data_IF_527295557474
#
_entry.id   IF_527295557474
#
_cell.length_a   1.000
_cell.length_b   1.000
_cell.length_c   1.000
_cell.angle_alpha   90.00
_cell.angle_beta   90.00
_cell.angle_gamma   90.00
#
_symmetry.space_group_name_H-M   'P 1'
#
loop_
_entity.id
_entity.type
_entity.pdbx_description
1 polymer ?
#
# COMPACT_ATOMS: atom_id res chain seq x y z
N UNK A 1 48.90 -36.28 -2.97
CA UNK A 1 47.54 -35.95 -3.30
C UNK A 1 46.81 -34.96 -2.76
N UNK A 2 46.67 -33.58 -3.84
CA UNK A 2 46.39 -32.36 -3.14
C UNK A 2 45.00 -32.68 -3.71
N UNK A 3 43.68 -32.41 -2.82
CA UNK A 3 42.70 -31.76 -3.09
C UNK A 3 42.34 -30.47 -3.52
N UNK A 4 42.17 -30.05 -4.65
CA UNK A 4 41.45 -28.56 -4.88
C UNK A 4 40.32 -28.45 -4.65
N UNK A 5 40.13 -27.67 -3.95
CA UNK A 5 38.89 -26.73 -2.90
C UNK A 5 37.98 -25.52 -4.54
N UNK A 6 36.70 -26.43 -5.32
CA UNK A 6 36.51 -25.58 -5.87
C UNK A 6 35.28 -24.91 -5.44
N UNK A 7 36.03 -23.53 -5.37
CA UNK A 7 34.86 -22.46 -4.70
C UNK A 7 33.57 -22.42 -5.62
N UNK A 8 32.53 -22.50 -5.80
CA UNK A 8 31.84 -22.12 -6.51
C UNK A 8 31.26 -20.79 -6.05
N UNK A 9 31.82 -19.78 -6.87
CA UNK A 9 31.04 -18.35 -6.76
C UNK A 9 29.48 -18.25 -6.93
N UNK A 10 28.82 -18.17 -6.21
CA UNK A 10 27.35 -17.96 -6.70
C UNK A 10 27.72 -16.60 -7.32
N UNK A 11 27.26 -16.20 -8.37
CA UNK A 11 26.72 -14.89 -9.00
C UNK A 11 25.30 -14.44 -9.03
N UNK A 12 25.35 -13.58 -7.95
CA UNK A 12 24.09 -12.95 -7.88
C UNK A 12 23.55 -12.32 -8.64
N UNK A 13 22.40 -12.99 -9.41
CA UNK A 13 21.91 -11.88 -10.52
C UNK A 13 21.59 -10.25 -9.82
N UNK A 14 22.07 -9.88 -10.39
CA UNK A 14 21.65 -8.33 -10.16
C UNK A 14 20.03 -8.23 -10.31
N UNK A 15 19.05 -7.43 -9.57
CA UNK A 15 17.77 -7.31 -9.70
C UNK A 15 18.32 -7.09 -11.25
N UNK A 16 16.68 -6.90 -11.63
CA UNK A 16 16.40 -6.52 -12.98
C UNK A 16 15.84 -4.65 -12.62
N UNK A 17 16.65 -4.12 -13.71
CA UNK A 17 16.59 -2.65 -13.51
C UNK A 17 15.22 -2.70 -12.96
N UNK A 18 14.41 -2.29 -12.57
CA UNK A 18 13.13 -1.54 -12.08
C UNK A 18 12.57 -0.43 -13.82
N UNK A 19 11.76 -0.97 -14.90
CA UNK A 19 11.61 -0.37 -15.76
C UNK A 19 10.24 0.82 -15.83
N UNK A 20 10.84 2.24 -16.04
CA UNK A 20 10.15 3.03 -16.57
C UNK A 20 9.35 2.58 -17.22
N UNK A 21 7.67 3.18 -17.54
CA UNK A 21 7.12 3.36 -18.86
C UNK A 21 5.40 4.45 -18.55
N UNK A 22 4.79 4.56 -19.44
CA UNK A 22 3.48 5.13 -19.62
C UNK A 22 2.45 4.34 -19.76
N UNK A 23 1.56 4.35 -18.79
CA UNK A 23 0.14 3.52 -19.00
C UNK A 23 -1.05 4.95 -19.64
N UNK A 24 -1.14 4.77 -21.23
CA UNK A 24 -2.49 5.68 -21.66
C UNK A 24 -4.10 5.21 -20.98
N UNK A 25 -4.56 6.20 -20.81
CA UNK A 25 -6.33 5.84 -20.40
C UNK A 25 -6.29 4.57 -19.04
N UNK A 26 -5.65 4.94 -17.95
CA UNK A 26 -5.65 4.41 -17.21
C UNK A 26 -6.88 4.40 -16.45
N UNK A 27 -7.37 3.08 -15.66
CA UNK A 27 -8.73 2.85 -15.15
C UNK A 27 -9.02 4.19 -13.83
N UNK A 28 -9.80 4.56 -13.90
CA UNK A 28 -10.28 5.79 -13.10
C UNK A 28 -9.24 6.90 -12.88
N UNK A 29 -9.62 8.17 -12.06
CA UNK A 29 -8.47 9.47 -12.04
C UNK A 29 -7.09 9.27 -11.04
N UNK A 30 -7.26 7.90 -10.10
CA UNK A 30 -6.35 7.74 -8.80
C UNK A 30 -4.89 7.68 -9.76
N UNK A 31 -4.89 6.76 -10.85
CA UNK A 31 -3.60 6.91 -11.31
C UNK A 31 -2.97 8.16 -11.96
N UNK A 32 -3.77 8.45 -12.77
CA UNK A 32 -3.76 9.54 -13.71
C UNK A 32 -3.14 10.77 -12.72
N UNK A 33 -3.86 10.88 -11.79
CA UNK A 33 -3.69 12.07 -11.02
C UNK A 33 -2.11 11.81 -9.67
N UNK A 34 -1.86 10.92 -9.86
CA UNK A 34 -0.78 10.59 -9.19
C UNK A 34 0.57 10.77 -9.48
N UNK A 35 0.51 11.20 -10.65
CA UNK A 35 1.70 11.28 -11.26
C UNK A 35 1.96 12.97 -11.78
N UNK A 36 1.25 13.96 -11.27
CA UNK A 36 0.94 15.12 -11.62
C UNK A 36 0.67 16.16 -10.62
N UNK A 37 1.14 17.32 -10.65
CA UNK A 37 1.15 18.36 -9.62
C UNK A 37 -0.05 19.21 -9.43
N UNK A 38 -0.99 19.15 -11.05
CA UNK A 38 -2.37 19.65 -11.08
C UNK A 38 -2.67 19.12 -12.28
N UNK A 39 -4.12 18.94 -12.27
CA UNK A 39 -5.11 18.64 -13.48
C UNK A 39 -4.81 16.97 -14.04
N UNK A 40 -5.16 16.29 -15.07
CA UNK A 40 -5.35 14.94 -15.23
C UNK A 40 -4.79 15.21 -16.71
N UNK A 41 -4.04 14.12 -17.14
CA UNK A 41 -3.82 14.11 -18.96
C UNK A 41 -4.06 13.03 -19.59
N UNK A 42 -4.89 11.88 -18.90
CA UNK A 42 -4.90 10.53 -19.61
C UNK A 42 -3.67 9.64 -19.56
N UNK A 43 -3.00 9.85 -18.80
CA UNK A 43 -1.75 8.95 -18.96
C UNK A 43 -1.14 8.45 -17.20
N UNK A 44 -0.84 7.29 -16.96
CA UNK A 44 0.15 7.15 -15.94
C UNK A 44 1.52 7.05 -16.34
N UNK A 45 2.29 8.11 -15.67
CA UNK A 45 3.53 7.86 -15.96
C UNK A 45 4.43 7.21 -14.80
N UNK A 46 5.38 6.56 -14.85
CA UNK A 46 6.21 5.85 -13.73
C UNK A 46 7.69 5.80 -14.09
N UNK A 47 8.67 6.01 -12.95
CA UNK A 47 9.90 6.18 -13.27
C UNK A 47 10.36 4.59 -13.23
N UNK A 48 9.70 3.54 -12.56
CA UNK A 48 9.94 2.17 -11.94
C UNK A 48 8.41 1.70 -12.23
N UNK A 49 8.92 0.13 -12.09
CA UNK A 49 7.59 -0.43 -11.94
C UNK A 49 7.08 -1.28 -10.42
N UNK A 50 8.14 -1.05 -9.94
CA UNK A 50 8.31 -1.58 -8.04
C UNK A 50 9.24 -3.10 -8.41
N UNK A 51 9.64 -3.55 -9.69
CA UNK A 51 10.02 -5.00 -9.78
C UNK A 51 11.03 -5.23 -8.61
N UNK A 52 11.22 -6.18 -8.08
CA UNK A 52 12.00 -6.71 -6.62
C UNK A 52 11.81 -6.07 -5.31
N UNK A 53 10.20 -5.30 -5.29
CA UNK A 53 9.86 -4.84 -3.99
C UNK A 53 8.43 -5.88 -3.90
N UNK A 54 8.33 -6.38 -2.56
CA UNK A 54 7.07 -7.02 -1.98
C UNK A 54 6.29 -6.33 -1.29
N UNK A 55 5.14 -6.34 -1.64
CA UNK A 55 4.30 -5.69 -0.93
C UNK A 55 3.28 -6.19 -0.07
N UNK A 56 3.57 -6.48 1.12
CA UNK A 56 2.62 -7.23 2.39
C UNK A 56 1.16 -6.29 2.38
N UNK A 57 0.00 -7.42 1.68
CA UNK A 57 -1.19 -7.07 2.30
C UNK A 57 -1.95 -7.24 3.36
N UNK A 58 -2.33 -6.78 4.81
CA UNK A 58 -2.56 -7.20 5.55
C UNK A 58 -3.84 -6.95 5.82
N UNK A 59 -4.64 -7.93 5.28
CA UNK A 59 -6.39 -7.88 5.11
C UNK A 59 -7.02 -9.25 5.08
N UNK A 60 -7.99 -9.27 4.31
CA UNK A 60 -8.94 -9.86 3.85
C UNK A 60 -8.40 -11.42 3.18
N UNK A 61 -7.33 -11.07 2.63
CA UNK A 61 -6.81 -11.70 2.03
C UNK A 61 -6.32 -11.62 0.23
N UNK A 62 -6.09 -12.45 -0.70
CA UNK A 62 -5.67 -12.01 -2.48
C UNK A 62 -6.56 -13.43 -2.95
N UNK A 63 -7.74 -12.77 -3.91
CA UNK A 63 -7.28 -13.62 -5.19
C UNK A 63 -6.23 -13.64 -5.92
N UNK A 64 -5.47 -14.53 -5.77
CA UNK A 64 -4.11 -14.84 -6.55
C UNK A 64 -4.17 -15.32 -8.20
N UNK A 65 -5.43 -15.74 -8.22
CA UNK A 65 -5.82 -16.24 -9.81
C UNK A 65 -6.32 -14.44 -10.58
N UNK A 66 -6.87 -13.60 -9.97
CA UNK A 66 -7.54 -12.44 -11.07
C UNK A 66 -6.28 -12.08 -11.75
N UNK A 67 -6.69 -11.92 -13.17
CA UNK A 67 -5.89 -11.68 -13.94
C UNK A 67 -4.87 -10.06 -13.99
N UNK A 68 -5.72 -9.62 -13.22
CA UNK A 68 -4.55 -7.88 -13.09
C UNK A 68 -3.47 -8.11 -12.48
N UNK A 69 -3.01 -9.70 -11.26
CA UNK A 69 -1.82 -9.46 -11.00
C UNK A 69 -1.18 -10.25 -11.74
N UNK A 70 -1.28 -10.88 -12.43
CA UNK A 70 -0.67 -11.99 -13.86
C UNK A 70 0.45 -13.04 -12.79
N UNK A 71 0.23 -13.79 -11.96
CA UNK A 71 1.23 -14.74 -11.33
C UNK A 71 1.93 -13.64 -10.18
N UNK A 72 2.08 -12.45 -10.09
CA UNK A 72 2.93 -11.62 -8.90
C UNK A 72 1.94 -11.98 -7.45
N UNK A 73 1.31 -12.51 -7.16
CA UNK A 73 0.45 -13.38 -5.57
C UNK A 73 2.12 -14.35 -5.33
N UNK A 74 2.67 -14.51 -4.52
CA UNK A 74 3.63 -15.42 -3.76
C UNK A 74 2.72 -15.87 -2.57
N UNK A 75 3.25 -17.19 -1.82
CA UNK A 75 2.52 -17.87 -1.25
C UNK A 75 2.54 -16.73 0.39
N UNK A 76 1.63 -16.75 1.24
CA UNK A 76 1.10 -15.50 2.31
C UNK A 76 1.05 -16.63 3.37
N UNK A 77 0.15 -15.74 4.25
CA UNK A 77 0.33 -16.46 5.97
C UNK A 77 -1.35 -16.12 6.05
N UNK A 78 -2.05 -17.59 6.17
CA UNK A 78 -3.63 -16.68 6.96
C UNK A 78 -3.84 -17.54 8.26
N UNK A 79 -4.10 -16.12 8.74
CA UNK A 79 -4.18 -16.08 10.77
C UNK A 79 -5.88 -16.07 10.96
N UNK A 80 -6.51 -16.52 10.29
CA UNK A 80 -8.10 -17.50 10.50
C UNK A 80 -8.09 -18.79 10.82
N UNK A 81 -7.31 -19.74 9.75
CA UNK A 81 -7.23 -21.24 9.95
C UNK A 81 -6.16 -21.56 9.81
N UNK A 82 -5.03 -20.80 10.06
CA UNK A 82 -3.67 -21.05 9.71
C UNK A 82 -2.95 -21.82 8.33
N UNK A 83 -2.09 -22.07 7.86
CA UNK A 83 -1.03 -22.61 6.83
C UNK A 83 -1.04 -20.89 5.83
N UNK A 84 -1.60 -21.31 4.27
CA UNK A 84 -0.68 -20.69 3.55
C UNK A 84 -2.00 -20.19 2.62
N UNK A 85 -3.34 -20.60 2.73
CA UNK A 85 -4.37 -20.74 1.86
C UNK A 85 -4.62 -18.93 2.21
N UNK A 86 -4.73 -18.03 1.75
CA UNK A 86 -5.21 -16.42 1.68
C UNK A 86 -6.22 -16.34 0.85
N UNK A 87 -6.87 -17.41 0.39
CA UNK A 87 -7.77 -16.96 -0.69
C UNK A 87 -8.83 -16.03 0.09
N UNK A 88 -9.30 -14.55 -0.72
CA UNK A 88 -9.94 -13.46 0.06
C UNK A 88 -11.13 -13.78 -0.33
N UNK A 89 -12.59 -14.08 0.54
CA UNK A 89 -13.58 -14.42 0.42
C UNK A 89 -14.89 -12.91 0.79
N UNK A 90 -13.65 -11.75 0.96
CA UNK A 90 -14.53 -10.70 0.96
C UNK A 90 -14.68 -9.67 0.05
N UNK A 91 -13.00 -9.76 -0.52
CA UNK A 91 -12.58 -8.30 -1.48
C UNK A 91 -11.94 -7.57 -1.08
N UNK A 92 -11.91 -6.95 -0.29
CA UNK A 92 -11.26 -5.64 0.37
C UNK A 92 -9.49 -5.92 -0.26
N UNK A 93 -9.00 -7.10 0.64
CA UNK A 93 -7.60 -7.66 0.43
C UNK A 93 -7.17 -7.31 -1.06
N UNK A 94 -7.99 -7.93 -1.89
CA UNK A 94 -8.10 -8.30 -3.41
C UNK A 94 -8.13 -7.00 -4.12
N UNK A 95 -9.05 -5.71 -3.40
CA UNK A 95 -8.82 -4.27 -3.97
C UNK A 95 -7.45 -3.50 -3.33
N UNK A 96 -7.10 -3.93 -2.56
CA UNK A 96 -5.98 -2.98 -1.84
C UNK A 96 -4.29 -3.71 -2.50
N UNK A 97 -4.33 -5.15 -2.80
CA UNK A 97 -3.53 -5.42 -3.72
C UNK A 97 -3.32 -4.90 -5.16
N UNK A 98 -4.77 -4.83 -5.87
CA UNK A 98 -4.53 -4.27 -7.13
C UNK A 98 -4.24 -2.93 -6.88
N UNK A 99 -4.73 -1.59 -6.27
CA UNK A 99 -4.38 -1.02 -6.46
C UNK A 99 -3.01 -0.42 -6.08
N UNK A 100 -2.22 -0.97 -5.16
CA UNK A 100 -0.66 -1.17 -5.35
C UNK A 100 0.17 -1.73 -6.16
N UNK A 101 -0.37 -2.65 -6.57
CA UNK A 101 0.36 -3.88 -7.51
C UNK A 101 -0.15 -4.21 -8.53
N UNK A 102 -1.41 -3.81 -9.24
CA UNK A 102 -2.13 -4.53 -9.84
C UNK A 102 -1.75 -3.85 -11.61
N UNK A 103 -1.43 -4.67 -12.62
CA UNK A 103 -1.07 -4.44 -13.90
C UNK A 103 -1.81 -3.44 -14.50
N UNK A 104 -3.26 -3.08 -14.26
CA UNK A 104 -4.03 -2.30 -14.70
C UNK A 104 -4.22 -0.98 -14.05
N UNK A 105 -4.46 -1.24 -12.82
CA UNK A 105 -5.39 -0.73 -11.46
C UNK A 105 -3.91 -0.39 -10.58
N UNK A 106 -3.04 -0.92 -11.10
CA UNK A 106 -1.66 -0.50 -9.62
C UNK A 106 -0.97 0.58 -9.62
N UNK A 107 -0.17 1.09 -9.02
CA UNK A 107 0.69 1.86 -9.11
C UNK A 107 2.31 1.41 -9.15
N UNK A 108 2.41 0.30 -8.33
CA UNK A 108 4.03 -0.67 -8.66
C UNK A 108 3.86 -2.03 -9.71
N UNK A 109 3.27 -2.11 -10.80
CA UNK A 109 2.84 -2.51 -11.20
C UNK A 109 3.79 -3.98 -11.95
N UNK A 110 4.99 -4.04 -11.12
CA UNK A 110 5.85 -5.51 -11.06
C UNK A 110 6.56 -5.72 -10.34
N UNK A 111 5.55 -4.96 -9.10
CA UNK A 111 5.82 -5.46 -7.56
C UNK A 111 5.31 -6.85 -7.07
N UNK A 112 5.95 -7.89 -6.03
CA UNK A 112 5.59 -8.66 -5.43
C UNK A 112 4.07 -8.42 -4.79
N UNK A 113 3.18 -9.46 -4.81
CA UNK A 113 2.29 -9.08 -3.34
C UNK A 113 2.10 -10.46 -2.82
N UNK A 114 2.45 -10.12 -1.51
CA UNK A 114 2.51 -11.01 0.11
C UNK A 114 1.22 -10.84 0.39
N UNK A 115 0.04 -12.10 0.54
CA UNK A 115 -1.33 -11.99 1.33
C UNK A 115 -0.41 -12.57 2.75
N UNK A 116 -1.48 -11.27 3.90
CA UNK A 116 -1.18 -11.61 5.10
C UNK A 116 -2.94 -11.56 5.77
N UNK A 117 -3.93 -13.01 5.60
CA UNK A 117 -5.32 -13.23 6.00
C UNK A 117 -5.24 -12.92 6.95
N UNK A 118 -6.05 -11.86 7.96
CA UNK A 118 -6.32 -11.54 9.21
C UNK A 118 -7.78 -11.67 9.56
N UNK A 119 -8.78 -10.91 8.45
CA UNK A 119 -10.04 -10.35 8.11
C UNK A 119 -10.56 -12.02 8.01
N UNK A 120 -11.72 -12.08 7.93
CA UNK A 120 -12.58 -13.21 8.03
C UNK A 120 -13.58 -12.71 6.42
N UNK A 121 -14.89 -13.53 5.88
CA UNK A 121 -15.55 -12.76 4.89
C UNK A 121 -16.70 -12.04 5.14
N UNK A 122 -16.74 -11.37 6.20
CA UNK A 122 -17.35 -10.41 6.73
C UNK A 122 -16.79 -8.93 6.87
N UNK A 123 -15.05 -8.83 6.78
CA UNK A 123 -14.97 -7.89 7.31
C UNK A 123 -14.29 -7.76 8.55
N UNK A 124 -14.43 -8.90 9.73
CA UNK A 124 -14.77 -8.82 10.82
C UNK A 124 -12.64 -9.76 10.60
N UNK A 125 -12.31 -9.05 11.66
CA UNK A 125 -10.73 -9.59 12.52
C UNK A 125 -10.94 -9.64 13.81
N UNK A 126 -10.76 -10.63 14.53
CA UNK A 126 -9.59 -10.29 16.41
C UNK A 126 -8.41 -9.62 16.06
N UNK A 127 -8.82 -9.45 17.22
CA UNK A 127 -7.48 -8.02 17.51
C UNK A 127 -5.57 -8.90 17.67
N UNK A 128 -5.93 -9.82 18.24
CA UNK A 128 -4.86 -10.58 18.42
C UNK A 128 -4.55 -11.72 17.32
N UNK A 129 -5.42 -11.88 16.32
CA UNK A 129 -4.78 -12.30 14.53
C UNK A 129 -4.30 -11.35 14.09
N UNK A 130 -4.71 -9.99 14.03
CA UNK A 130 -4.16 -8.40 13.04
C UNK A 130 -2.78 -8.71 13.59
N UNK A 131 -2.53 -8.89 14.93
CA UNK A 131 -1.39 -8.47 15.47
C UNK A 131 -0.33 -9.68 15.20
N UNK A 132 -0.88 -10.22 15.06
CA UNK A 132 -0.06 -12.00 14.83
C UNK A 132 0.24 -11.61 13.26
N UNK A 133 -0.53 -11.11 12.91
CA UNK A 133 -0.16 -10.95 11.02
C UNK A 133 1.10 -9.89 11.21
N UNK A 134 0.70 -8.59 11.51
CA UNK A 134 1.59 -8.05 11.45
C UNK A 134 2.91 -8.13 12.43
N UNK A 135 3.01 -8.91 13.30
CA UNK A 135 4.44 -9.37 13.86
C UNK A 135 4.75 -10.43 12.90
N UNK A 136 4.05 -11.21 12.34
CA UNK A 136 4.79 -12.06 11.17
C UNK A 136 5.51 -11.35 10.12
N UNK A 137 4.92 -10.32 9.81
CA UNK A 137 5.85 -9.21 8.26
C UNK A 137 7.04 -8.94 9.11
N UNK A 138 6.55 -8.47 10.38
CA UNK A 138 8.20 -8.04 10.66
C UNK A 138 8.91 -8.70 10.97
N UNK A 139 8.77 -10.26 11.23
CA UNK A 139 9.83 -11.32 11.10
C UNK A 139 10.35 -12.10 10.21
N UNK A 140 9.47 -11.83 8.79
CA UNK A 140 9.46 -12.49 7.69
C UNK A 140 9.47 -11.69 6.61
N UNK A 141 9.52 -10.05 6.28
CA UNK A 141 9.70 -9.41 5.35
C UNK A 141 11.16 -9.65 5.05
N UNK A 142 10.66 -10.05 3.43
CA UNK A 142 11.98 -10.05 2.20
C UNK A 142 11.99 -8.95 1.93
N UNK A 143 13.40 -7.97 2.33
CA UNK A 143 13.52 -6.54 1.31
C UNK A 143 14.28 -6.67 0.18
N UNK A 144 14.22 -5.57 -0.81
CA UNK A 144 12.83 -4.36 -0.14
C UNK A 144 11.76 -4.73 -0.23
N UNK A 145 10.90 -4.56 0.91
CA UNK A 145 9.56 -4.40 1.27
C UNK A 145 8.76 -3.26 1.97
N UNK A 146 7.26 -3.75 1.33
CA UNK A 146 6.33 -2.04 1.76
C UNK A 146 5.37 -2.99 2.75
N UNK A 147 4.83 -2.67 3.80
CA UNK A 147 3.17 -3.20 4.05
C UNK A 147 2.13 -2.24 3.95
N UNK A 148 1.01 -2.49 3.55
CA UNK A 148 -0.41 -1.92 4.02
C UNK A 148 -1.47 -2.80 4.58
N UNK A 149 -1.67 -1.77 5.48
CA UNK A 149 -2.42 -2.33 6.66
C UNK A 149 -3.99 -1.86 6.60
N UNK A 150 -4.76 -2.40 5.65
CA UNK A 150 -6.69 -2.02 5.32
C UNK A 150 -7.49 -1.71 6.39
N UNK A 151 -6.94 -1.50 7.67
CA UNK A 151 -7.67 -2.33 8.88
C UNK A 151 -7.86 -0.72 9.69
N UNK A 152 -8.68 0.10 10.25
CA UNK A 152 -8.85 0.91 10.99
C UNK A 152 -9.92 0.73 12.47
N UNK A 153 -9.94 1.39 13.61
CA UNK A 153 -10.91 1.15 14.15
C UNK A 153 -10.59 2.00 15.66
N UNK A 154 -11.34 1.96 16.54
CA UNK A 154 -11.58 2.17 18.02
C UNK A 154 -9.67 2.50 18.62
N UNK A 155 -9.55 3.18 19.28
CA UNK A 155 -7.95 3.13 20.16
C UNK A 155 -8.00 1.79 20.82
N UNK A 156 -6.30 0.86 20.22
CA UNK A 156 -6.16 -0.01 21.13
C UNK A 156 -4.46 0.45 20.90
N UNK A 157 -4.17 0.06 22.22
CA UNK A 157 -2.56 0.37 22.51
C UNK A 157 -1.75 -1.00 21.90
N UNK A 158 -2.56 -2.12 21.65
CA UNK A 158 -1.61 -3.05 21.30
C UNK A 158 -1.22 -3.35 20.17
N UNK A 159 -2.39 -2.64 19.19
CA UNK A 159 -2.41 -2.91 18.03
C UNK A 159 -1.36 -1.58 17.65
N UNK A 160 -1.29 -0.76 18.16
CA UNK A 160 -0.50 0.37 17.47
C UNK A 160 1.00 0.14 18.11
N UNK A 161 1.11 -0.99 19.24
CA UNK A 161 2.59 -1.21 19.03
C UNK A 161 3.15 -2.48 18.55
N UNK A 162 2.47 -3.26 18.25
CA UNK A 162 2.54 -3.96 16.73
C UNK A 162 2.72 -3.38 15.34
N UNK A 163 2.15 -2.31 15.47
CA UNK A 163 2.67 -1.31 13.98
C UNK A 163 4.15 -0.56 14.32
N UNK A 164 4.06 -0.22 15.15
CA UNK A 164 5.00 0.58 15.71
C UNK A 164 6.45 -0.59 15.20
N UNK A 165 6.29 -1.82 16.16
CA UNK A 165 7.67 -2.84 15.33
C UNK A 165 7.59 -3.27 14.23
N UNK A 166 6.26 -3.09 13.24
CA UNK A 166 6.39 -3.18 12.14
C UNK A 166 7.39 -2.16 11.13
N UNK A 167 6.80 -0.90 11.63
CA UNK A 167 7.29 0.56 11.16
C UNK A 167 8.70 0.42 11.33
N UNK A 168 9.58 -0.10 12.27
CA UNK A 168 11.03 -0.49 12.42
C UNK A 168 11.77 -1.09 11.13
N UNK A 169 10.54 -1.94 10.42
CA UNK A 169 11.81 -3.21 9.62
C UNK A 169 10.94 -2.81 8.20
N UNK A 170 9.53 -2.29 7.92
CA UNK A 170 9.21 -1.93 7.07
C UNK A 170 8.81 -0.51 7.35
N UNK A 171 8.13 0.25 5.54
CA UNK A 171 7.59 1.27 5.46
C UNK A 171 6.27 0.72 5.71
N UNK A 172 5.04 1.30 6.53
CA UNK A 172 3.95 0.41 6.50
C UNK A 172 2.88 2.08 6.21
N UNK A 173 2.07 1.91 5.06
CA UNK A 173 0.98 3.00 4.70
C UNK A 173 -0.51 1.72 5.97
N UNK A 174 -1.00 2.83 6.58
CA UNK A 174 -2.70 2.88 7.62
C UNK A 174 -3.56 3.96 7.05
N UNK A 175 -4.63 3.55 6.44
CA UNK A 175 -5.89 4.49 6.73
C UNK A 175 -6.02 5.30 7.97
N UNK A 176 -6.50 6.20 7.73
CA UNK A 176 -6.57 7.42 8.64
C UNK A 176 -8.17 7.18 9.11
N UNK A 177 -9.17 6.26 8.85
CA UNK A 177 -10.06 6.33 9.23
C UNK A 177 -11.61 6.82 8.37
N UNK A 178 -12.66 6.44 8.69
CA UNK A 178 -13.74 6.91 7.84
C UNK A 178 -15.01 7.37 8.44
N UNK A 179 -14.63 8.20 9.25
CA UNK A 179 -15.63 8.50 10.74
C UNK A 179 -16.04 10.06 10.60
N UNK A 180 -15.10 10.75 9.43
CA UNK A 180 -15.44 12.44 9.53
C UNK A 180 -15.03 12.86 11.26
N UNK A 181 -13.91 12.20 11.76
CA UNK A 181 -13.28 12.43 13.26
C UNK A 181 -12.16 12.36 12.77
N UNK A 182 -11.13 13.23 14.05
CA UNK A 182 -10.11 13.43 14.68
C UNK A 182 -9.07 11.98 14.28
N UNK A 183 -8.02 11.45 13.26
CA UNK A 183 -7.71 10.06 13.44
C UNK A 183 -6.69 9.70 14.76
N UNK A 184 -6.22 11.22 15.27
CA UNK A 184 -5.78 10.72 16.44
C UNK A 184 -6.75 10.03 17.48
N UNK A 185 -7.60 9.86 17.31
CA UNK A 185 -8.56 9.42 18.14
C UNK A 185 -8.63 7.00 17.60
N UNK A 186 -8.33 7.18 16.44
CA UNK A 186 -8.49 5.72 16.15
C UNK A 186 -6.59 5.03 15.74
N UNK A 187 -7.39 3.70 16.13
CA UNK A 187 -6.25 2.96 15.52
C UNK A 187 -6.12 1.98 13.79
N UNK A 188 -4.84 1.83 13.55
CA UNK A 188 -3.86 2.30 14.22
C UNK A 188 -3.28 3.74 13.25
N UNK A 189 -4.14 4.55 12.45
CA UNK A 189 -4.06 5.83 12.19
C UNK A 189 -3.46 7.01 13.44
N UNK A 190 -3.40 6.57 14.62
CA UNK A 190 -2.43 7.79 15.37
C UNK A 190 -0.92 7.00 15.57
N UNK A 191 -0.70 6.31 15.15
CA UNK A 191 0.74 6.21 15.33
C UNK A 191 1.95 6.61 14.24
N UNK A 192 2.47 7.29 14.78
CA UNK A 192 3.51 8.13 13.89
C UNK A 192 4.45 7.56 12.76
N UNK A 193 5.39 6.40 13.35
CA UNK A 193 5.99 5.84 12.98
C UNK A 193 4.98 4.85 11.34
N UNK A 194 3.72 5.26 11.25
CA UNK A 194 3.32 4.93 10.19
C UNK A 194 3.00 5.95 9.02
N UNK A 195 3.03 5.80 8.17
CA UNK A 195 2.54 6.51 7.09
C UNK A 195 0.74 6.83 7.15
N UNK A 196 0.66 7.48 8.08
CA UNK A 196 -1.23 7.75 7.97
C UNK A 196 -1.81 8.33 6.75
N UNK A 197 -2.68 7.91 6.16
CA UNK A 197 -3.42 8.57 4.82
C UNK A 197 -4.65 8.68 4.79
N UNK A 198 -5.01 9.99 4.32
CA UNK A 198 -6.35 10.30 3.93
C UNK A 198 -6.93 9.96 2.65
N UNK A 199 -8.00 10.16 2.57
CA UNK A 199 -8.59 10.32 0.98
C UNK A 199 -8.95 11.43 0.58
N UNK A 200 -9.02 11.07 -0.95
CA UNK A 200 -9.19 12.52 -2.01
C UNK A 200 -9.92 12.35 -2.63
N UNK A 201 -11.25 13.02 -3.53
CA UNK A 201 -11.71 12.95 -4.84
C UNK A 201 -10.73 13.70 -5.81
N UNK A 202 -11.80 13.04 -6.95
CA UNK A 202 -11.11 13.74 -8.30
C UNK A 202 -11.18 14.98 -8.11
N UNK A 203 -11.75 16.11 -7.50
CA UNK A 203 -11.71 17.33 -7.38
C UNK A 203 -10.67 17.85 -6.69
N UNK A 204 -10.12 17.12 -5.80
CA UNK A 204 -8.84 17.56 -5.14
C UNK A 204 -9.39 17.97 -3.96
N UNK A 205 -10.13 17.11 -3.23
CA UNK A 205 -10.97 17.63 -2.39
C UNK A 205 -10.69 16.40 -0.98
N UNK A 206 -11.28 16.64 0.14
CA UNK A 206 -11.27 15.47 1.31
C UNK A 206 -12.22 14.76 0.76
N UNK A 207 -12.38 13.47 0.95
CA UNK A 207 -13.36 12.50 0.77
C UNK A 207 -14.00 12.70 1.96
N UNK A 208 -15.59 13.13 2.01
CA UNK A 208 -16.32 13.02 3.08
C UNK A 208 -16.80 12.62 4.00
N UNK A 209 -16.18 11.21 4.01
CA UNK A 209 -15.93 10.59 5.20
C UNK A 209 -14.65 9.96 5.49
N UNK A 210 -13.78 10.64 5.18
CA UNK A 210 -12.00 10.63 5.91
C UNK A 210 -11.96 11.15 6.77
N UNK A 211 -11.44 10.62 7.77
CA UNK A 211 -10.50 11.45 8.58
C UNK A 211 -9.82 12.10 8.43
N UNK A 212 -9.35 13.35 9.12
CA UNK A 212 -8.74 14.30 9.78
C UNK A 212 -8.04 14.69 10.70
N UNK A 213 -6.93 15.32 10.90
CA UNK A 213 -6.55 15.83 12.23
C UNK A 213 -4.77 15.67 11.79
N UNK A 214 -3.81 15.96 12.98
CA UNK A 214 -2.75 16.17 12.74
C UNK A 214 -2.08 15.07 12.60
N UNK A 215 -2.04 14.16 12.90
CA UNK A 215 -2.02 12.38 12.78
C UNK A 215 -2.15 11.80 10.98
N UNK A 216 -2.62 13.11 10.77
CA UNK A 216 -2.61 12.38 9.08
C UNK A 216 -1.51 13.03 8.17
N UNK A 217 -0.25 12.51 7.56
CA UNK A 217 0.59 12.52 6.56
C UNK A 217 0.45 13.41 5.07
N UNK A 218 -0.90 13.12 4.92
CA UNK A 218 -1.03 13.17 3.57
C UNK A 218 -2.36 12.52 3.19
N UNK A 219 -2.79 13.05 1.86
CA UNK A 219 -4.17 12.41 1.11
C UNK A 219 -3.42 11.96 0.19
N UNK A 220 -4.35 11.27 -0.41
CA UNK A 220 -4.32 9.94 -1.65
C UNK A 220 -5.78 9.72 -1.99
N UNK A 221 -5.97 9.64 -3.33
CA UNK A 221 -6.62 9.11 -4.38
C UNK A 221 -7.59 7.98 -3.47
N UNK A 222 -8.79 8.33 -2.87
CA UNK A 222 -9.58 7.01 -2.23
C UNK A 222 -10.90 7.43 -1.97
N UNK A 223 -11.69 8.02 -3.61
CA UNK A 223 -13.11 8.47 -3.58
C UNK A 223 -12.96 7.54 -4.88
N UNK A 224 -14.47 6.73 -4.96
CA UNK A 224 -14.64 5.77 -6.56
C UNK A 224 -13.35 5.21 -7.12
N UNK A 225 -12.77 4.50 -6.48
CA UNK A 225 -11.53 4.21 -7.00
C UNK A 225 -11.84 2.58 -7.56
N UNK A 226 -11.52 2.63 -8.91
CA UNK A 226 -11.72 1.03 -9.66
C UNK A 226 -10.62 0.43 -9.35
N UNK A 227 -10.74 -1.00 -8.91
CA UNK A 227 -9.72 -2.01 -8.39
C UNK A 227 -10.56 -3.47 -8.79
N UNK A 228 -9.33 -4.66 -8.79
CA UNK A 228 -10.43 -6.02 -8.43
C UNK A 228 -11.19 -6.18 -8.01
N UNK A 229 -11.96 -6.98 -7.93
CA UNK A 229 -13.36 -7.86 -7.74
C UNK A 229 -12.81 -8.94 -7.14
N UNK A 230 -12.21 -9.53 -5.97
CA UNK A 230 -12.55 -10.77 -5.69
C UNK A 230 -13.39 -12.08 -6.14
N UNK A 231 -12.90 -13.45 -6.75
CA UNK A 231 -13.84 -14.12 -7.17
C UNK A 231 -14.34 -14.44 -9.07
N UNK A 232 -13.47 -13.18 -9.69
CA UNK A 232 -13.68 -13.31 -11.11
C UNK A 232 -12.88 -12.44 -12.10
N UNK A 233 -12.85 -11.79 -12.94
CA UNK A 233 -12.16 -11.11 -13.91
C UNK A 233 -12.62 -9.36 -13.48
N UNK A 234 -13.49 -9.39 -12.69
CA UNK A 234 -14.47 -7.94 -13.37
C UNK A 234 -13.55 -7.16 -12.36
N UNK A 235 -14.24 -5.68 -12.66
CA UNK A 235 -13.66 -4.75 -11.38
C UNK A 235 -15.08 -3.89 -11.30
N UNK A 236 -14.06 -2.83 -9.73
CA UNK A 236 -15.69 -2.02 -9.81
C UNK A 236 -15.19 -0.84 -8.78
N UNK A 237 -15.40 0.03 -8.70
CA UNK A 237 -15.24 1.50 -7.77
C UNK A 237 -15.52 1.10 -6.29
N UNK A 238 -14.68 1.48 -5.31
CA UNK A 238 -14.68 1.75 -3.88
C UNK A 238 -13.90 2.82 -3.12
N UNK A 239 -14.84 3.63 -2.36
CA UNK A 239 -14.33 4.54 -1.38
C UNK A 239 -13.59 4.55 -0.38
N UNK A 240 -12.51 5.33 0.14
CA UNK A 240 -12.32 4.76 1.59
C UNK A 240 -11.04 5.10 1.73
N UNK A 241 -10.08 5.42 3.01
CA UNK A 241 -9.02 5.74 3.46
C UNK A 241 -8.10 4.37 3.03
N UNK A 242 -8.65 3.19 3.39
CA UNK A 242 -8.07 2.42 3.12
C UNK A 242 -7.21 2.04 1.13
N UNK A 243 -7.99 2.51 0.17
CA UNK A 243 -7.48 2.69 -1.07
C UNK A 243 -6.69 3.47 -1.01
N UNK A 244 -6.85 4.51 -0.54
CA UNK A 244 -5.68 6.23 -0.49
C UNK A 244 -3.93 5.61 0.13
N UNK A 245 -4.28 4.41 1.21
CA UNK A 245 -3.37 3.89 1.92
C UNK A 245 -2.48 2.93 1.25
N UNK A 246 -3.16 2.15 0.42
CA UNK A 246 -2.84 1.17 -0.60
C UNK A 246 -2.31 1.95 -2.09
N UNK A 247 -2.79 3.31 -2.83
CA UNK A 247 -1.55 4.06 -3.36
C UNK A 247 -0.28 4.80 -2.50
N UNK A 248 -0.34 5.24 -1.23
CA UNK A 248 0.96 4.92 -0.56
C UNK A 248 1.80 4.09 -0.83
N UNK A 249 1.36 3.11 -0.47
CA UNK A 249 2.09 1.80 -0.36
C UNK A 249 3.00 1.38 -1.97
N UNK A 250 2.11 1.59 -2.94
CA UNK A 250 2.22 1.46 -4.13
C UNK A 250 3.61 2.47 -4.63
N UNK A 251 3.62 3.76 -4.22
CA UNK A 251 4.28 4.64 -4.35
C UNK A 251 5.58 4.66 -3.51
N UNK A 252 5.64 4.07 -2.14
CA UNK A 252 6.35 3.32 -1.54
C UNK A 252 7.27 2.57 -1.81
N UNK A 253 6.77 1.68 -2.70
CA UNK A 253 7.24 0.39 -3.79
C UNK A 253 7.61 0.88 -4.78
N UNK A 254 7.58 1.90 -5.68
CA UNK A 254 8.39 2.77 -6.42
C UNK A 254 9.62 2.98 -5.78
N UNK A 255 9.89 3.88 -4.98
CA UNK A 255 10.65 4.88 -4.33
C UNK A 255 11.49 3.50 -3.65
N UNK A 256 11.03 2.55 -3.01
CA UNK A 256 12.29 0.98 -2.86
C UNK A 256 12.98 0.75 -3.24
N UNK A 257 12.04 0.60 -5.08
CA UNK A 257 12.42 -0.04 -5.93
C UNK A 257 14.17 0.54 -6.30
N UNK A 258 13.85 1.93 -6.54
CA UNK A 258 14.97 2.37 -6.79
C UNK A 258 15.89 2.80 -5.85
N UNK A 259 15.44 3.06 -4.49
CA UNK A 259 16.16 2.91 -3.12
C UNK A 259 16.20 1.92 -2.47
N UNK A 260 16.76 0.86 -2.60
CA UNK A 260 16.56 -0.34 -2.09
C UNK A 260 17.08 -0.26 -0.32
N UNK A 261 18.21 0.03 -0.10
CA UNK A 261 18.68 0.49 1.45
C UNK A 261 17.77 1.41 2.28
N UNK A 262 16.97 2.32 1.59
CA UNK A 262 16.07 3.22 2.47
C UNK A 262 15.74 2.85 3.61
N UNK A 263 15.83 3.22 4.48
CA UNK A 263 15.11 2.99 6.40
C UNK A 263 13.31 3.56 6.01
N UNK A 264 13.02 2.65 6.51
CA UNK A 264 11.22 2.99 6.87
C UNK A 264 10.43 3.99 7.11
N UNK A 265 11.26 4.96 7.73
CA UNK A 265 11.06 6.30 8.02
C UNK A 265 11.57 7.00 6.88
N UNK A 266 12.84 6.82 6.24
CA UNK A 266 12.91 8.06 4.93
C UNK A 266 12.23 7.50 4.38
N UNK A 267 11.57 6.48 4.05
CA UNK A 267 10.60 6.01 2.71
C UNK A 267 9.50 6.91 3.13
N UNK A 268 9.06 7.29 3.98
CA UNK A 268 7.38 7.86 4.69
C UNK A 268 7.90 9.46 4.44
N UNK A 269 9.60 10.09 5.15
CA UNK A 269 9.78 11.07 4.68
C UNK A 269 9.77 11.49 3.23
N UNK A 270 10.29 10.53 2.27
CA UNK A 270 10.29 11.12 1.22
C UNK A 270 9.19 11.22 0.45
N UNK A 271 8.03 10.29 0.45
CA UNK A 271 6.41 10.45 0.08
C UNK A 271 6.08 11.89 0.41
N UNK A 272 6.31 12.27 1.83
CA UNK A 272 5.47 13.51 2.69
C UNK A 272 6.40 14.26 2.00
N UNK A 273 7.89 14.76 1.46
CA UNK A 273 8.86 15.67 0.95
C UNK A 273 7.77 16.00 -0.46
N UNK A 274 8.00 14.82 -1.41
CA UNK A 274 7.87 14.94 -2.55
C UNK A 274 5.99 15.05 -2.84
N UNK A 275 5.54 14.84 -1.26
CA UNK A 275 3.76 15.36 -2.19
C UNK A 275 3.42 16.81 -2.26
N UNK A 276 2.20 16.78 -3.35
CA UNK A 276 2.27 18.34 -3.74
C UNK A 276 1.56 18.86 -2.63
N UNK A 277 2.17 19.98 -2.59
CA UNK A 277 1.65 20.72 -0.96
C UNK A 277 0.15 21.81 -1.72
N UNK A 278 -0.79 21.74 -0.85
CA UNK A 278 -1.63 22.77 -1.08
C UNK A 278 -2.43 23.20 -1.78
N UNK A 279 -2.41 21.51 -2.68
CA UNK A 279 -3.42 21.57 -3.87
C UNK A 279 -4.84 21.30 -3.45
N UNK A 280 -5.05 20.28 -2.08
CA UNK A 280 -6.40 20.32 -1.92
C UNK A 280 -7.21 21.77 -1.64
N UNK A 281 -8.69 21.95 -2.03
CA UNK A 281 -9.13 22.26 -1.43
C UNK A 281 -10.16 22.08 -0.09
N UNK A 282 -10.56 22.65 0.50
CA UNK A 282 -11.41 22.67 2.33
C UNK A 282 -11.05 21.46 3.06
N UNK A 283 -9.56 21.42 3.01
CA UNK A 283 -8.69 20.31 3.92
C UNK A 283 -9.10 21.26 5.28
N UNK A 284 -9.67 20.25 5.84
CA UNK A 284 -10.46 20.51 7.54
C UNK A 284 -8.71 21.18 8.26
N UNK A 285 -9.35 22.15 9.40
CA UNK A 285 -8.24 23.19 10.25
C UNK A 285 -7.09 21.98 10.77
N UNK A 286 -6.11 21.95 10.83
CA UNK A 286 -4.76 21.25 11.83
C UNK A 286 -4.40 20.28 10.64
N UNK A 287 -5.10 19.63 9.84
CA UNK A 287 -5.18 18.73 8.69
C UNK A 287 -3.59 18.99 7.67
N UNK A 288 -2.43 18.11 7.35
CA UNK A 288 -1.61 18.65 6.57
C UNK A 288 -2.00 19.16 5.11
N UNK A 289 -2.07 19.98 4.70
CA UNK A 289 -2.97 19.32 3.30
C UNK A 289 -1.39 19.46 1.80
N UNK A 290 -1.34 18.21 1.98
CA UNK A 290 -0.64 17.22 0.97
C UNK A 290 -1.17 16.33 0.57
N UNK A 291 -1.15 16.38 -1.35
CA UNK A 291 -1.39 15.05 -2.25
C UNK A 291 -0.20 14.38 -2.49
N UNK A 292 -0.89 12.99 -2.15
CA UNK A 292 0.54 12.54 -2.60
C UNK A 292 0.66 12.13 -4.16
N UNK A 293 2.12 12.29 -4.26
CA UNK A 293 2.50 12.36 -5.46
C UNK A 293 4.26 11.24 -6.12
N UNK A 294 3.70 10.66 -6.99
CA UNK A 294 4.42 9.80 -7.34
C UNK A 294 5.15 10.46 -9.18
N UNK A 295 6.76 10.86 -8.54
CA UNK A 295 7.32 11.57 -9.66
C UNK A 295 7.39 11.16 -11.04
N UNK A 296 6.76 11.19 -12.24
CA UNK A 296 6.93 10.64 -13.64
C UNK A 296 8.81 10.20 -13.63
N UNK A 297 9.24 9.55 -13.92
CA UNK A 297 10.37 9.34 -14.57
C UNK A 297 10.66 10.29 -15.50
N UNK A 298 12.45 11.02 -15.33
CA UNK A 298 13.47 11.65 -15.97
C UNK A 298 13.54 11.20 -17.29
#
# INVERSE_FOLDING_TARGET
MLLAAVALVLAGQAPAAAGGGVQPDPPGWGLDRLDQRSGLDHAYHYASDGSGVTIYVIDSGVDAKHPDFQGRVAPGRDFLNGGTDTADLHGHGTRLAGIAAGKDYGVAKGALIVPVRVLDKDGGGAIDRIIAGIDWVAQNARQPAVAVLGIGGAPNNQLDAAVRRLAEVVPIAVPAGGETADAGGFSPGRVPEALTVAASDAQDRPDKTSNSGQDVDLYAPGADIPGPVAGGTGAGPESGTSMAAAFAAGVAALYRAQHPEAAPDQVNQALVQAATPDVLKDVPGGTANRLLYAPPGS
#
